data_IF_674187860467
#
_entry.id   IF_674187860467
#
_cell.length_a   1.000
_cell.length_b   1.000
_cell.length_c   1.000
_cell.angle_alpha   90.00
_cell.angle_beta   90.00
_cell.angle_gamma   90.00
#
_symmetry.space_group_name_H-M   'P 1'
#
loop_
_entity.id
_entity.type
_entity.pdbx_description
1 polymer ?
#
# COMPACT_ATOMS: atom_id res chain seq x y z
N UNK A 1 6.81 3.98 -18.11
CA UNK A 1 6.83 5.83 -17.32
C UNK A 1 8.03 5.72 -16.60
N UNK A 2 8.65 6.63 -15.94
CA UNK A 2 9.99 6.84 -15.65
C UNK A 2 9.67 8.26 -14.33
N UNK A 3 10.59 7.75 -13.54
CA UNK A 3 10.49 8.75 -12.45
C UNK A 3 12.38 9.08 -12.45
N UNK A 4 12.21 9.63 -12.24
CA UNK A 4 13.86 10.45 -12.31
C UNK A 4 13.84 10.66 -11.21
N UNK A 5 14.96 10.10 -10.19
CA UNK A 5 15.85 10.16 -9.01
C UNK A 5 16.58 10.73 -8.57
N UNK A 6 17.47 11.67 -7.71
CA UNK A 6 18.62 11.80 -7.35
C UNK A 6 19.19 10.90 -6.15
N UNK A 7 19.77 9.46 -6.59
CA UNK A 7 19.98 8.75 -5.55
C UNK A 7 20.88 9.02 -4.17
N UNK A 8 22.21 9.29 -5.25
CA UNK A 8 23.40 9.43 -4.41
C UNK A 8 24.17 10.57 -5.00
N UNK A 9 24.85 11.82 -4.31
CA UNK A 9 26.12 12.55 -4.91
C UNK A 9 27.27 11.93 -5.28
N UNK A 10 27.90 10.99 -4.93
CA UNK A 10 29.12 9.90 -5.65
C UNK A 10 28.81 8.51 -5.54
N UNK A 11 28.98 8.10 -6.67
CA UNK A 11 28.42 6.96 -7.23
C UNK A 11 28.93 5.72 -5.66
N UNK A 12 28.50 5.09 -5.36
CA UNK A 12 28.54 3.79 -4.24
C UNK A 12 27.01 2.94 -3.91
N UNK A 13 27.13 2.13 -2.65
CA UNK A 13 26.35 1.71 -2.37
C UNK A 13 25.47 2.63 -1.20
N UNK A 14 24.10 2.88 -1.54
CA UNK A 14 23.20 3.54 -0.66
C UNK A 14 22.82 2.52 0.56
N UNK A 15 22.84 2.54 1.99
CA UNK A 15 22.09 4.32 2.39
C UNK A 15 22.76 3.75 4.15
N UNK A 16 24.06 4.48 4.50
CA UNK A 16 24.50 4.46 5.38
C UNK A 16 24.36 6.20 6.30
N UNK A 17 24.06 6.28 7.55
CA UNK A 17 23.82 7.30 8.58
C UNK A 17 25.09 8.30 8.30
N UNK A 18 26.48 7.66 7.87
CA UNK A 18 27.37 8.34 8.12
C UNK A 18 28.11 8.36 6.73
N UNK A 19 27.19 8.13 5.67
CA UNK A 19 28.58 8.17 3.91
C UNK A 19 28.76 9.61 3.55
N UNK A 20 28.48 10.53 4.59
CA UNK A 20 28.34 12.09 3.20
C UNK A 20 27.67 12.39 2.54
N UNK A 21 26.34 11.90 2.53
CA UNK A 21 25.74 12.05 1.38
C UNK A 21 23.75 12.20 1.75
N UNK A 22 24.13 12.04 2.90
CA UNK A 22 22.38 12.01 3.69
C UNK A 22 21.72 13.07 3.49
N UNK A 23 22.60 14.26 3.95
CA UNK A 23 21.41 15.04 3.76
C UNK A 23 22.49 16.92 3.85
N UNK A 24 21.71 17.86 3.33
CA UNK A 24 22.45 19.65 2.75
C UNK A 24 23.31 19.37 3.93
N UNK A 25 24.38 20.27 2.71
CA UNK A 25 25.67 20.53 3.63
C UNK A 25 26.78 19.03 4.23
N UNK A 26 26.26 17.83 4.13
CA UNK A 26 27.50 16.72 4.23
C UNK A 26 28.54 16.76 3.16
N UNK A 27 29.77 16.34 4.06
CA UNK A 27 30.61 16.30 2.70
C UNK A 27 30.17 16.09 1.83
N UNK A 28 29.97 15.35 0.74
CA UNK A 28 29.71 15.30 -0.65
C UNK A 28 28.06 15.76 -1.15
N UNK A 29 27.52 16.08 -0.55
CA UNK A 29 26.34 17.04 -0.53
C UNK A 29 25.92 18.51 -0.43
N UNK A 30 26.19 18.98 -1.68
CA UNK A 30 26.40 20.50 -1.83
C UNK A 30 25.11 21.18 -2.06
N UNK A 31 24.32 21.96 -1.28
CA UNK A 31 22.93 21.98 -2.29
C UNK A 31 22.64 22.81 -3.50
N UNK A 32 23.71 23.79 -4.07
CA UNK A 32 23.68 24.54 -4.82
C UNK A 32 24.34 23.73 -6.05
N UNK A 33 25.43 22.92 -6.09
CA UNK A 33 25.55 21.85 -7.23
C UNK A 33 24.24 20.86 -7.54
N UNK A 34 23.36 20.30 -6.24
CA UNK A 34 22.39 19.74 -6.14
C UNK A 34 21.30 20.27 -6.99
N UNK A 35 20.96 21.70 -6.99
CA UNK A 35 20.14 22.35 -7.62
C UNK A 35 20.15 22.81 -8.77
N UNK A 36 21.60 23.08 -9.53
CA UNK A 36 21.85 23.27 -10.31
C UNK A 36 21.84 21.47 -11.03
N UNK A 37 22.33 20.59 -10.65
CA UNK A 37 21.76 18.86 -11.05
C UNK A 37 20.57 18.89 -11.65
N UNK A 38 19.34 19.21 -10.39
CA UNK A 38 17.82 18.95 -10.58
C UNK A 38 17.67 20.02 -12.04
N UNK A 39 18.32 21.01 -12.17
CA UNK A 39 17.83 22.39 -13.45
C UNK A 39 18.27 21.21 -14.78
N UNK A 40 19.36 21.00 -14.63
CA UNK A 40 19.75 20.30 -15.62
C UNK A 40 19.35 18.88 -16.06
N UNK A 41 19.03 17.94 -15.46
CA UNK A 41 17.98 16.83 -15.79
C UNK A 41 16.78 17.55 -15.55
N UNK A 42 15.68 18.61 -15.08
CA UNK A 42 14.51 18.85 -15.71
C UNK A 42 14.43 19.33 -17.01
N UNK A 43 15.65 19.99 -17.36
CA UNK A 43 15.83 20.98 -19.01
C UNK A 43 16.16 19.62 -19.88
N UNK A 44 16.89 18.78 -20.05
CA UNK A 44 17.25 18.05 -20.51
C UNK A 44 16.08 17.11 -20.49
N UNK A 45 15.06 16.25 -19.92
CA UNK A 45 13.87 15.27 -19.95
C UNK A 45 12.48 16.54 -20.51
N UNK A 46 12.79 18.03 -20.17
CA UNK A 46 11.89 18.88 -21.20
C UNK A 46 10.09 17.89 -21.97
N UNK A 47 11.07 17.70 -23.15
CA UNK A 47 10.16 16.87 -23.84
C UNK A 47 10.33 15.70 -24.27
N UNK A 48 10.45 14.80 -23.39
CA UNK A 48 10.45 12.86 -23.16
C UNK A 48 9.51 13.06 -22.40
N UNK A 49 8.02 12.80 -23.02
CA UNK A 49 6.53 12.34 -22.62
C UNK A 49 6.51 11.32 -21.49
N UNK A 50 7.80 9.91 -21.52
CA UNK A 50 8.15 8.94 -20.58
C UNK A 50 8.24 9.18 -19.38
N UNK A 51 9.03 10.16 -18.99
CA UNK A 51 9.44 11.11 -18.13
C UNK A 51 8.56 11.93 -16.97
N UNK A 52 7.33 11.37 -16.13
CA UNK A 52 7.13 11.62 -15.79
C UNK A 52 7.08 12.54 -14.72
N UNK A 53 7.69 12.63 -13.71
CA UNK A 53 8.14 13.02 -12.23
C UNK A 53 9.86 13.39 -12.00
N UNK A 54 10.18 13.70 -11.31
CA UNK A 54 11.40 13.81 -11.01
C UNK A 54 11.15 13.88 -9.43
N UNK A 55 11.76 12.57 -8.50
CA UNK A 55 12.52 13.10 -7.25
C UNK A 55 13.69 13.60 -7.09
N UNK A 56 13.33 14.91 -5.98
CA UNK A 56 14.77 15.58 -5.86
C UNK A 56 15.53 15.16 -5.01
N UNK A 57 15.99 13.74 -3.78
CA UNK A 57 16.59 13.50 -3.43
C UNK A 57 16.43 11.99 -2.69
N UNK A 58 16.95 10.69 -2.75
CA UNK A 58 16.72 10.06 -2.15
C UNK A 58 17.02 10.10 -0.68
N UNK A 59 15.96 9.09 0.23
CA UNK A 59 16.48 9.60 1.71
C UNK A 59 17.48 10.24 2.61
N UNK A 60 17.00 11.15 2.39
CA UNK A 60 17.39 12.11 3.37
C UNK A 60 17.82 11.72 4.99
N UNK A 61 18.50 11.50 5.11
CA UNK A 61 19.29 10.94 6.36
C UNK A 61 20.23 11.16 7.41
N UNK A 62 20.61 10.93 8.44
CA UNK A 62 22.07 11.37 8.75
C UNK A 62 21.98 12.41 10.25
N UNK A 63 23.19 12.51 11.24
CA UNK A 63 23.04 13.62 11.91
C UNK A 63 23.06 15.04 12.07
N UNK A 64 22.70 15.76 10.68
CA UNK A 64 22.83 16.87 10.13
C UNK A 64 20.99 17.00 9.95
N UNK A 65 20.28 16.18 9.92
CA UNK A 65 18.89 16.17 9.67
C UNK A 65 18.42 17.33 10.29
N UNK A 66 18.03 18.19 9.66
CA UNK A 66 17.68 19.14 9.85
C UNK A 66 15.53 20.04 9.05
N UNK A 67 14.74 20.03 9.80
CA UNK A 67 13.78 20.54 9.35
C UNK A 67 13.43 21.19 8.67
N UNK A 68 13.84 22.79 9.19
CA UNK A 68 13.86 23.85 8.53
C UNK A 68 14.63 24.24 7.63
N UNK A 69 16.47 23.28 7.16
CA UNK A 69 16.60 23.12 6.00
C UNK A 69 16.44 22.61 4.98
N UNK A 70 15.49 21.69 4.86
CA UNK A 70 14.48 20.48 4.22
C UNK A 70 13.81 20.94 3.89
N UNK A 71 12.72 22.10 4.91
CA UNK A 71 11.95 23.25 3.98
C UNK A 71 12.69 24.02 3.11
N UNK A 72 13.53 24.81 3.49
CA UNK A 72 14.49 25.56 2.58
C UNK A 72 14.83 24.85 1.41
N UNK A 73 15.40 24.03 1.37
CA UNK A 73 16.00 22.97 0.26
C UNK A 73 15.24 22.38 -0.45
N UNK A 74 14.69 21.52 -0.06
CA UNK A 74 13.35 21.12 -0.99
C UNK A 74 12.63 21.90 -1.68
N UNK A 75 11.60 22.81 -1.06
CA UNK A 75 11.21 23.68 -2.23
C UNK A 75 11.76 24.51 -3.06
N UNK A 76 13.20 25.14 -2.59
CA UNK A 76 13.81 25.20 -3.98
C UNK A 76 13.76 24.68 -5.06
N UNK A 77 14.50 23.29 -4.45
CA UNK A 77 14.55 22.32 -5.55
C UNK A 77 13.36 22.00 -6.70
N UNK A 78 12.24 21.84 -5.73
CA UNK A 78 10.93 21.95 -5.94
C UNK A 78 10.57 23.23 -6.90
N UNK A 79 10.74 24.65 -6.95
CA UNK A 79 11.19 25.61 -7.61
C UNK A 79 11.55 25.24 -8.76
N UNK A 80 13.02 25.12 -8.91
CA UNK A 80 13.81 25.02 -10.01
C UNK A 80 13.70 24.00 -11.12
N UNK A 81 12.74 22.98 -10.44
CA UNK A 81 12.62 21.85 -11.54
C UNK A 81 10.92 22.04 -12.34
N UNK A 82 10.00 22.85 -11.50
CA UNK A 82 9.08 23.12 -12.05
C UNK A 82 9.35 24.49 -13.12
N UNK A 83 9.99 25.57 -13.13
CA UNK A 83 10.09 26.48 -13.51
C UNK A 83 11.30 25.73 -15.29
N UNK A 84 11.91 24.67 -14.76
CA UNK A 84 12.64 24.30 -15.90
C UNK A 84 11.30 23.15 -16.56
N UNK A 85 10.52 22.15 -16.35
CA UNK A 85 10.35 21.41 -16.59
C UNK A 85 8.24 21.66 -15.76
N UNK A 86 7.79 22.10 -16.57
CA UNK A 86 6.22 21.91 -15.89
C UNK A 86 5.53 21.43 -16.17
N UNK A 87 5.96 20.14 -16.97
CA UNK A 87 5.46 18.81 -17.63
C UNK A 87 5.46 18.06 -16.42
N UNK A 88 6.43 17.63 -15.59
CA UNK A 88 6.33 16.67 -14.77
C UNK A 88 5.82 17.12 -13.61
N UNK A 89 5.53 16.00 -12.43
CA UNK A 89 5.10 16.40 -11.08
C UNK A 89 6.54 16.45 -10.65
N UNK A 90 6.74 16.64 -9.43
CA UNK A 90 7.41 17.28 -8.71
C UNK A 90 7.31 16.02 -6.94
N UNK A 91 8.29 15.37 -6.82
CA UNK A 91 8.08 14.61 -5.92
C UNK A 91 9.52 15.12 -4.48
N UNK A 92 8.68 15.26 -3.37
CA UNK A 92 9.51 15.19 -2.37
C UNK A 92 9.39 13.82 -0.98
N UNK A 93 10.91 13.87 -0.53
CA UNK A 93 11.41 12.49 -0.19
C UNK A 93 10.84 13.43 1.66
N UNK A 94 10.68 12.48 2.52
CA UNK A 94 11.17 12.39 3.69
C UNK A 94 12.20 12.65 4.06
N UNK A 95 12.27 12.57 5.90
CA UNK A 95 13.66 12.53 6.74
C UNK A 95 13.56 10.96 7.10
N UNK A 96 14.68 10.34 7.98
CA UNK A 96 15.14 9.14 8.22
C UNK A 96 15.10 8.39 7.30
N UNK A 97 15.67 8.11 5.79
CA UNK A 97 15.40 7.08 5.20
C UNK A 97 14.00 7.35 4.73
N UNK A 98 13.50 8.44 3.86
CA UNK A 98 12.50 8.64 3.75
C UNK A 98 10.93 8.02 4.56
N UNK A 99 11.35 7.80 6.01
CA UNK A 99 10.84 7.14 6.23
C UNK A 99 9.17 7.50 7.10
N UNK A 100 9.59 9.72 7.67
CA UNK A 100 8.64 10.18 8.11
C UNK A 100 8.79 11.48 7.17
N UNK A 101 7.41 11.86 7.33
CA UNK A 101 6.98 12.98 6.66
C UNK A 101 6.14 13.52 8.09
N UNK A 102 5.87 13.05 8.93
CA UNK A 102 5.14 13.84 9.86
C UNK A 102 5.21 15.18 10.79
N UNK A 103 6.45 15.77 10.07
CA UNK A 103 6.82 17.20 10.17
C UNK A 103 5.37 18.08 9.17
N UNK A 104 5.01 17.69 8.11
CA UNK A 104 3.99 18.46 7.45
C UNK A 104 2.63 18.19 8.16
N UNK A 105 2.60 17.74 8.76
CA UNK A 105 1.05 17.26 9.37
C UNK A 105 0.75 18.63 10.03
N UNK A 106 1.09 19.49 10.42
CA UNK A 106 1.00 20.68 10.95
C UNK A 106 1.40 22.26 10.15
N UNK A 107 2.34 21.91 8.78
CA UNK A 107 3.43 22.59 8.52
C UNK A 107 3.17 22.56 6.49
N UNK A 108 2.60 22.43 6.17
CA UNK A 108 2.22 22.02 4.45
C UNK A 108 3.80 22.98 3.55
N UNK A 109 3.55 22.41 2.48
CA UNK A 109 4.65 23.47 2.31
C UNK A 109 3.80 24.83 1.38
N UNK A 110 5.04 25.39 1.05
CA UNK A 110 4.91 26.57 -0.31
C UNK A 110 5.02 26.95 -0.90
N UNK A 111 4.50 26.58 -2.13
CA UNK A 111 5.33 26.55 -3.87
C UNK A 111 4.10 27.11 -4.35
N UNK A 112 5.31 28.03 -5.55
CA UNK A 112 4.81 29.02 -6.10
C UNK A 112 3.66 28.15 -7.60
N UNK A 113 3.35 27.20 -7.74
CA UNK A 113 2.74 26.02 -8.15
C UNK A 113 1.88 25.14 -7.37
N UNK A 114 0.67 24.03 -8.18
CA UNK A 114 -0.38 23.63 -8.06
C UNK A 114 -0.25 22.61 -8.57
N UNK A 115 -0.58 21.20 -8.16
CA UNK A 115 -1.03 20.23 -8.81
C UNK A 115 0.04 19.74 -9.66
N UNK A 116 0.76 19.34 -9.16
CA UNK A 116 2.17 19.24 -9.32
C UNK A 116 3.31 18.03 -8.35
N UNK A 117 2.52 18.74 -7.03
CA UNK A 117 3.60 18.21 -6.18
C UNK A 117 2.96 16.97 -5.66
N UNK A 118 3.96 15.54 -5.54
CA UNK A 118 3.84 14.42 -4.83
C UNK A 118 4.85 13.99 -3.24
N UNK A 119 4.65 13.94 -2.47
CA UNK A 119 5.40 13.12 -1.41
C UNK A 119 5.82 11.37 -1.57
N UNK A 120 6.76 11.19 -1.05
CA UNK A 120 7.23 10.03 -1.33
C UNK A 120 7.32 9.35 0.09
N UNK A 121 7.27 8.04 0.62
CA UNK A 121 7.68 7.15 1.50
C UNK A 121 8.09 6.06 1.39
N UNK A 122 9.26 5.21 1.80
CA UNK A 122 10.01 4.40 1.87
C UNK A 122 9.34 3.57 2.61
N UNK A 123 8.98 1.82 2.68
CA UNK A 123 8.38 1.04 3.27
C UNK A 123 8.81 -0.31 3.26
N UNK A 124 9.67 -0.98 4.36
CA UNK A 124 10.11 -2.22 4.50
C UNK A 124 10.13 -2.62 5.85
N UNK A 125 9.97 -4.08 6.26
CA UNK A 125 9.70 -4.87 6.87
C UNK A 125 10.72 -4.42 8.76
N UNK A 126 11.59 -3.64 7.82
CA UNK A 126 12.31 -3.18 9.03
C UNK A 126 12.61 -1.91 9.24
N UNK A 127 11.57 -0.37 8.41
CA UNK A 127 11.26 0.54 8.33
C UNK A 127 10.81 1.07 10.06
N UNK A 128 10.30 0.09 10.17
CA UNK A 128 9.64 0.42 11.77
C UNK A 128 9.68 -0.52 12.61
N UNK A 129 9.58 -0.24 14.11
CA UNK A 129 9.84 -1.03 15.22
C UNK A 129 9.00 -2.41 15.19
N UNK A 130 8.23 -2.30 14.08
CA UNK A 130 7.85 -3.72 13.86
C UNK A 130 8.28 -5.34 14.31
N UNK A 131 8.30 -6.09 14.96
CA UNK A 131 9.12 -7.19 15.48
C UNK A 131 8.17 -8.38 14.43
N UNK A 132 8.44 -8.37 13.40
CA UNK A 132 7.61 -9.48 12.78
C UNK A 132 8.14 -10.68 13.01
N UNK A 133 9.17 -11.02 13.12
CA UNK A 133 9.88 -12.47 13.75
C UNK A 133 9.39 -13.02 14.88
N UNK A 134 9.07 -12.45 15.80
CA UNK A 134 9.29 -13.08 17.21
C UNK A 134 7.66 -12.89 17.96
N UNK A 135 6.94 -11.56 17.48
CA UNK A 135 5.64 -11.10 17.73
C UNK A 135 4.66 -11.71 16.96
N UNK A 136 3.17 -11.57 17.72
CA UNK A 136 1.89 -11.89 16.86
C UNK A 136 1.72 -10.70 15.64
N UNK A 137 1.71 -11.45 14.46
CA UNK A 137 1.73 -10.68 13.32
C UNK A 137 0.15 -9.89 13.61
N UNK A 138 -0.54 -10.07 13.24
CA UNK A 138 -2.00 -8.83 13.75
C UNK A 138 -1.65 -8.17 14.68
N UNK A 139 -1.49 -8.62 16.09
CA UNK A 139 -1.05 -7.04 16.53
C UNK A 139 0.38 -6.00 16.25
N UNK A 140 1.73 -6.63 15.88
CA UNK A 140 2.75 -6.06 15.15
C UNK A 140 1.70 -4.87 13.82
N UNK A 141 0.99 -6.15 12.49
CA UNK A 141 0.36 -4.99 11.41
C UNK A 141 -0.47 -4.01 12.17
N UNK A 142 -1.44 -4.15 13.30
CA UNK A 142 -1.87 -2.93 13.73
C UNK A 142 -1.33 -1.80 14.28
N UNK A 143 -0.17 -2.12 15.19
CA UNK A 143 0.97 -0.92 15.88
C UNK A 143 1.55 -0.39 14.24
N UNK A 144 2.42 -0.95 13.24
CA UNK A 144 3.16 -0.39 12.10
C UNK A 144 1.55 0.20 11.33
N UNK A 145 0.40 -0.30 11.21
CA UNK A 145 -0.26 0.84 10.31
C UNK A 145 -0.53 2.10 11.22
N UNK A 146 -0.65 2.17 12.53
CA UNK A 146 -0.42 2.61 13.21
C UNK A 146 0.31 4.12 12.67
N UNK A 147 2.02 3.29 13.13
CA UNK A 147 2.68 4.26 12.67
C UNK A 147 3.40 4.84 11.44
N UNK A 148 3.18 4.15 10.42
CA UNK A 148 3.10 4.48 8.91
C UNK A 148 2.21 5.70 8.52
N UNK A 149 0.77 5.70 9.44
CA UNK A 149 -0.60 6.54 9.17
C UNK A 149 -0.10 7.79 9.65
N UNK A 150 0.85 8.12 10.53
CA UNK A 150 0.85 9.33 11.56
C UNK A 150 2.34 9.32 10.44
N UNK A 151 3.35 8.72 10.23
CA UNK A 151 4.27 9.29 9.83
C UNK A 151 4.76 9.81 8.10
N UNK A 152 3.42 8.89 7.54
CA UNK A 152 3.27 9.87 5.93
C UNK A 152 1.77 9.59 5.38
N UNK A 153 0.88 8.35 5.48
CA UNK A 153 0.04 8.22 5.23
C UNK A 153 -1.30 9.44 5.11
N UNK A 154 -1.10 10.20 6.40
CA UNK A 154 -2.11 10.92 6.55
C UNK A 154 -2.25 12.23 5.57
N UNK A 155 -1.52 12.58 4.79
CA UNK A 155 -1.12 12.96 3.76
C UNK A 155 -1.98 12.55 2.80
N UNK A 156 -2.94 11.39 2.29
CA UNK A 156 -4.05 11.09 1.78
C UNK A 156 -5.16 12.22 2.17
N UNK A 157 -5.59 11.94 3.57
CA UNK A 157 -6.58 12.38 3.99
C UNK A 157 -6.91 13.69 3.94
N UNK A 158 -5.47 14.78 4.09
CA UNK A 158 -5.27 16.22 3.82
C UNK A 158 -5.23 16.42 2.15
N UNK A 159 -5.18 15.09 1.27
CA UNK A 159 -5.57 15.37 -0.18
C UNK A 159 -4.34 15.75 -0.80
N UNK A 160 -2.93 15.25 -0.76
CA UNK A 160 -1.89 15.10 -0.93
C UNK A 160 -1.63 13.61 -1.61
N UNK A 161 -0.79 13.44 -3.06
CA UNK A 161 -0.87 12.50 -3.76
C UNK A 161 0.28 12.10 -2.48
N UNK A 162 0.37 10.59 -2.31
CA UNK A 162 1.39 9.90 -1.75
C UNK A 162 2.00 8.96 -2.17
N UNK A 163 3.55 8.36 -2.43
CA UNK A 163 4.09 7.75 -3.63
C UNK A 163 5.20 7.02 -2.48
N UNK A 164 4.31 5.55 -2.48
CA UNK A 164 5.50 4.94 -2.05
C UNK A 164 6.38 4.14 -3.14
N UNK A 165 7.77 4.98 -2.78
CA UNK A 165 8.90 5.13 -3.79
C UNK A 165 10.01 3.79 -3.50
N UNK A 166 9.97 3.21 -2.53
CA UNK A 166 10.47 1.89 -2.39
C UNK A 166 9.94 1.02 -1.38
N UNK A 167 9.50 0.00 -1.51
CA UNK A 167 9.43 -1.57 -0.84
C UNK A 167 10.21 -2.20 -1.41
N UNK A 168 10.28 -3.24 -0.59
CA UNK A 168 10.96 -4.59 -0.69
C UNK A 168 10.56 -5.69 0.50
N UNK A 169 11.28 -6.81 -0.22
CA UNK A 169 11.49 -7.99 0.82
C UNK A 169 12.00 -8.73 0.37
N UNK A 170 12.94 -9.74 0.79
CA UNK A 170 13.53 -11.15 0.77
C UNK A 170 12.83 -11.83 -0.49
N UNK A 171 12.99 -11.88 -1.53
CA UNK A 171 12.58 -12.17 -2.72
C UNK A 171 12.63 -14.26 -3.02
N UNK A 172 13.37 -14.93 -1.69
CA UNK A 172 13.96 -15.68 -1.83
C UNK A 172 12.83 -16.40 -0.92
N UNK A 173 12.09 -15.65 0.05
CA UNK A 173 10.64 -16.35 0.48
C UNK A 173 11.75 -17.03 1.70
N UNK A 174 12.70 -16.49 1.97
CA UNK A 174 13.11 -17.19 3.49
C UNK A 174 13.57 -16.50 4.53
N UNK A 175 13.09 -15.22 4.67
CA UNK A 175 13.25 -14.05 5.15
C UNK A 175 12.02 -13.96 6.35
N UNK A 176 11.98 -14.71 7.51
CA UNK A 176 10.60 -14.31 8.45
C UNK A 176 9.65 -13.24 8.28
N UNK A 177 10.36 -12.31 8.83
CA UNK A 177 9.96 -11.11 9.24
C UNK A 177 9.56 -10.04 7.85
N UNK A 178 10.26 -10.01 7.15
CA UNK A 178 10.00 -9.62 5.82
C UNK A 178 8.55 -10.51 5.25
N UNK A 179 8.50 -11.93 4.94
CA UNK A 179 7.17 -12.71 4.65
C UNK A 179 5.98 -12.23 5.28
N UNK A 180 5.91 -11.81 6.85
CA UNK A 180 4.64 -11.65 7.69
C UNK A 180 4.61 -10.09 7.22
N UNK A 181 5.70 -9.20 6.80
CA UNK A 181 5.21 -7.75 6.78
C UNK A 181 4.58 -7.49 5.59
N UNK A 182 4.94 -8.55 4.44
CA UNK A 182 4.75 -8.23 2.94
C UNK A 182 3.19 -8.23 2.61
N UNK A 183 2.29 -9.18 3.45
CA UNK A 183 1.25 -9.55 3.53
C UNK A 183 0.37 -8.28 4.24
N UNK A 184 0.95 -7.55 4.78
CA UNK A 184 0.41 -6.48 5.93
C UNK A 184 0.39 -5.07 4.90
N UNK A 185 1.88 -4.76 4.62
CA UNK A 185 1.81 -4.39 3.24
C UNK A 185 0.71 -3.98 2.02
N UNK A 186 0.58 -5.28 1.03
CA UNK A 186 -0.36 -5.51 0.34
C UNK A 186 -1.82 -5.09 1.08
N UNK A 187 -1.96 -5.36 2.19
CA UNK A 187 -3.61 -4.65 2.43
C UNK A 187 -3.60 -3.40 2.84
N UNK A 188 -2.48 -2.47 3.29
CA UNK A 188 -2.74 -1.29 3.01
C UNK A 188 -2.80 -0.85 1.62
N UNK A 189 -1.47 -0.89 0.38
CA UNK A 189 -1.54 -0.46 -0.36
C UNK A 189 -2.95 -0.63 -1.13
N UNK A 190 -3.17 -1.64 -1.37
CA UNK A 190 -4.79 -1.87 -1.41
C UNK A 190 -6.11 -0.97 -0.88
N UNK A 191 -5.81 -1.07 0.27
CA UNK A 191 -6.74 0.14 0.79
C UNK A 191 -7.16 1.15 0.54
N UNK A 192 -5.27 1.84 0.61
CA UNK A 192 -5.43 3.47 0.07
C UNK A 192 -5.15 3.42 -1.02
N UNK A 193 -5.24 2.25 -2.34
CA UNK A 193 -5.06 2.46 -3.58
C UNK A 193 -3.81 3.54 -3.58
N UNK A 194 -2.62 3.10 -3.08
CA UNK A 194 -1.25 4.11 -3.13
C UNK A 194 -0.94 3.18 -4.87
N UNK A 195 0.02 4.47 -5.16
CA UNK A 195 1.09 4.25 -6.42
C UNK A 195 2.19 3.56 -5.25
N UNK A 196 3.07 2.61 -5.95
CA UNK A 196 4.33 2.48 -5.37
C UNK A 196 5.20 1.88 -6.35
N UNK A 197 6.62 1.69 -6.39
CA UNK A 197 7.54 1.20 -6.67
C UNK A 197 8.52 0.37 -5.90
N UNK A 198 9.11 -1.22 -6.41
CA UNK A 198 9.69 -2.17 -5.95
C UNK A 198 11.23 -1.89 -5.79
N UNK A 199 11.97 -2.45 -4.59
CA UNK A 199 13.36 -2.18 -4.61
C UNK A 199 13.30 -3.96 -4.63
N UNK A 200 13.49 -4.19 -5.72
CA UNK A 200 14.37 -3.60 -7.43
C UNK A 200 14.25 -4.69 -7.72
N UNK A 201 14.20 -4.15 -9.38
CA UNK A 201 13.80 -5.24 -10.87
C UNK A 201 15.24 -5.95 -11.08
N UNK A 202 16.48 -5.74 -10.76
CA UNK A 202 17.63 -6.59 -11.27
C UNK A 202 17.94 -7.75 -10.28
N UNK A 203 17.95 -8.80 -10.62
CA UNK A 203 18.26 -9.85 -10.19
C UNK A 203 20.11 -10.48 -9.47
N UNK A 204 20.91 -9.44 -10.42
CA UNK A 204 22.47 -9.23 -9.51
C UNK A 204 23.00 -7.94 -10.57
N UNK A 205 24.08 -7.91 -9.40
CA UNK A 205 24.94 -6.61 -9.88
C UNK A 205 26.56 -6.75 -10.70
N UNK A 206 26.55 -5.86 -11.49
CA UNK A 206 27.84 -6.33 -12.06
C UNK A 206 28.79 -6.04 -11.30
N UNK A 207 29.18 -4.92 -10.29
CA UNK A 207 29.62 -5.22 -9.52
C UNK A 207 29.01 -4.73 -8.02
N UNK A 208 29.28 -5.03 -6.30
CA UNK A 208 28.41 -4.41 -5.61
C UNK A 208 29.66 -5.04 -4.69
N UNK A 209 30.06 -3.32 -3.52
CA UNK A 209 31.10 -3.37 -2.68
C UNK A 209 32.66 -4.79 -3.23
N UNK A 210 32.44 -4.54 -4.43
CA UNK A 210 33.62 -5.67 -4.45
C UNK A 210 33.75 -6.83 -5.07
N UNK A 211 32.04 -6.92 -4.95
CA UNK A 211 31.63 -8.77 -5.63
C UNK A 211 31.52 -8.55 -6.88
N UNK A 212 32.17 -9.26 -7.59
CA UNK A 212 31.16 -9.31 -8.67
C UNK A 212 30.08 -10.42 -8.94
N UNK A 213 29.04 -9.66 -10.04
CA UNK A 213 28.16 -11.11 -10.10
C UNK A 213 27.12 -10.89 -8.89
N UNK A 214 27.02 -10.14 -7.61
CA UNK A 214 26.46 -10.16 -6.50
C UNK A 214 24.87 -10.55 -6.79
N UNK A 215 24.45 -11.39 -6.09
CA UNK A 215 22.85 -11.80 -6.29
C UNK A 215 22.10 -10.68 -5.21
N UNK A 216 20.94 -10.14 -5.96
CA UNK A 216 20.15 -9.07 -5.85
C UNK A 216 18.74 -9.60 -4.71
N UNK A 217 19.40 -10.55 -3.99
CA UNK A 217 18.25 -11.61 -3.40
C UNK A 217 16.42 -10.70 -3.05
N UNK A 218 16.45 -9.01 -2.64
CA UNK A 218 15.44 -8.44 -3.28
C UNK A 218 14.82 -8.05 -4.50
N UNK A 219 15.53 -8.68 -5.36
CA UNK A 219 15.87 -8.45 -6.85
C UNK A 219 14.44 -8.95 -7.31
N UNK A 220 13.24 -8.52 -8.11
CA UNK A 220 12.43 -8.85 -8.73
C UNK A 220 12.29 -10.17 -10.15
N UNK A 221 14.14 -10.36 -10.72
CA UNK A 221 14.21 -11.21 -11.48
C UNK A 221 15.19 -11.74 -10.88
N UNK A 222 15.05 -13.20 -11.55
CA UNK A 222 16.61 -14.07 -11.03
C UNK A 222 17.61 -14.38 -11.17
N UNK A 223 18.87 -14.44 -10.53
CA UNK A 223 20.14 -13.96 -10.85
C UNK A 223 20.62 -13.83 -12.45
N UNK A 224 20.10 -14.38 -13.08
CA UNK A 224 20.36 -14.38 -14.61
C UNK A 224 19.80 -13.99 -15.48
N UNK A 225 18.86 -12.31 -14.59
CA UNK A 225 18.02 -12.07 -15.46
C UNK A 225 16.97 -12.80 -16.06
N UNK A 226 16.51 -14.35 -16.07
CA UNK A 226 15.43 -14.92 -17.41
C UNK A 226 14.26 -14.83 -17.22
N UNK A 227 13.90 -14.87 -15.34
CA UNK A 227 12.48 -15.34 -14.67
C UNK A 227 12.06 -14.25 -13.55
N UNK A 228 10.94 -14.66 -13.26
CA UNK A 228 10.73 -14.10 -12.24
C UNK A 228 11.14 -14.90 -10.89
N UNK A 229 12.35 -14.10 -9.73
CA UNK A 229 12.45 -14.67 -8.85
C UNK A 229 11.79 -15.45 -7.78
N UNK A 230 10.36 -14.56 -7.38
CA UNK A 230 9.12 -14.76 -7.07
C UNK A 230 8.03 -15.45 -7.44
N UNK A 231 7.87 -15.70 -8.73
CA UNK A 231 6.58 -16.02 -9.57
C UNK A 231 5.01 -15.79 -8.29
N UNK A 232 5.16 -16.60 -7.25
CA UNK A 232 3.80 -16.58 -6.42
C UNK A 232 3.13 -14.79 -6.08
N UNK A 233 4.48 -14.47 -5.61
CA UNK A 233 4.14 -12.70 -5.56
C UNK A 233 4.07 -11.89 -6.80
N UNK A 234 4.01 -12.21 -7.99
CA UNK A 234 4.10 -11.60 -9.36
C UNK A 234 2.39 -11.93 -9.11
N UNK A 235 2.10 -12.72 -8.51
CA UNK A 235 0.17 -13.06 -8.75
C UNK A 235 -0.43 -12.17 -7.72
N UNK A 236 0.71 -12.21 -6.74
CA UNK A 236 -0.33 -11.60 -5.16
C UNK A 236 -0.67 -9.98 -5.72
N UNK A 237 0.63 -9.33 -6.28
CA UNK A 237 0.77 -8.11 -6.89
C UNK A 237 -0.09 -7.74 -8.00
N UNK A 238 -0.27 -8.40 -8.46
CA UNK A 238 -1.62 -8.19 -9.96
C UNK A 238 -2.54 -7.45 -9.53
N UNK A 239 -3.37 -7.25 -8.71
CA UNK A 239 -4.60 -6.37 -8.07
C UNK A 239 -3.92 -5.36 -7.86
N UNK A 240 -2.92 -4.74 -7.88
CA UNK A 240 -2.45 -3.38 -7.05
C UNK A 240 -1.59 -2.67 -8.19
N UNK A 241 -1.42 -3.33 -9.78
CA UNK A 241 -1.08 -3.28 -10.76
C UNK A 241 -2.23 -1.68 -11.28
N UNK A 242 -3.58 -1.88 -11.14
CA UNK A 242 -4.17 -1.00 -11.67
C UNK A 242 -4.91 -0.17 -10.56
N UNK A 243 -5.00 0.62 -10.42
CA UNK A 243 -5.99 1.54 -9.51
C UNK A 243 -7.07 0.73 -8.95
N UNK A 244 -8.01 0.96 -7.60
CA UNK A 244 -9.13 0.82 -7.36
C UNK A 244 -9.81 1.91 -7.67
N UNK A 245 -9.56 2.64 -7.81
CA UNK A 245 -10.13 4.34 -7.67
C UNK A 245 -9.49 5.19 -8.52
N UNK A 246 -9.96 6.58 -8.64
CA UNK A 246 -9.36 7.47 -9.60
C UNK A 246 -9.93 8.12 -10.62
N UNK A 247 -9.50 9.23 -11.36
CA UNK A 247 -10.45 9.78 -12.41
C UNK A 247 -10.25 9.21 -13.77
N UNK A 248 -9.04 8.64 -14.13
CA UNK A 248 -8.94 7.53 -14.91
C UNK A 248 -9.93 6.16 -15.49
N UNK A 249 -10.98 5.78 -14.45
CA UNK A 249 -11.63 4.90 -14.40
C UNK A 249 -13.20 5.04 -15.04
N UNK A 250 -13.70 4.01 -15.60
CA UNK A 250 -15.05 4.34 -15.91
C UNK A 250 -15.92 4.37 -15.28
N UNK A 251 -16.07 3.96 -14.04
CA UNK A 251 -17.25 4.32 -13.57
C UNK A 251 -17.01 5.00 -11.77
N UNK A 252 -15.58 6.03 -11.93
CA UNK A 252 -15.15 6.67 -10.82
C UNK A 252 -16.56 7.43 -9.94
N UNK A 253 -17.53 7.78 -10.47
CA UNK A 253 -18.80 8.04 -9.32
C UNK A 253 -19.26 7.16 -8.72
N UNK A 254 -19.24 5.66 -8.87
CA UNK A 254 -20.29 4.87 -8.29
C UNK A 254 -19.07 4.11 -7.54
N UNK A 255 -19.09 4.63 -5.99
CA UNK A 255 -17.94 3.92 -5.58
C UNK A 255 -18.61 2.98 -4.98
N UNK A 256 -18.00 1.17 -5.00
CA UNK A 256 -18.78 0.51 -3.83
C UNK A 256 -17.31 -0.34 -3.54
N UNK A 257 -17.86 -0.94 -2.27
CA UNK A 257 -16.78 -2.52 -1.36
C UNK A 257 -16.39 -3.34 -2.52
N UNK A 258 -15.02 -4.08 -2.62
CA UNK A 258 -14.85 -4.94 -2.43
C UNK A 258 -14.50 -6.06 -1.19
N UNK A 259 -14.06 -7.12 -1.06
CA UNK A 259 -13.09 -7.67 -0.51
C UNK A 259 -12.02 -8.19 -0.81
N UNK A 260 -11.01 -7.72 -0.46
CA UNK A 260 -9.54 -8.27 -0.78
C UNK A 260 -8.94 -9.49 -0.02
N UNK A 261 -7.90 -10.11 -0.24
CA UNK A 261 -7.43 -11.01 0.40
C UNK A 261 -5.99 -10.94 -0.21
N UNK A 262 -5.18 -10.50 0.93
CA UNK A 262 -3.95 -9.88 0.51
C UNK A 262 -2.70 -11.07 0.46
N UNK A 263 -3.03 -11.83 1.01
CA UNK A 263 -2.34 -13.26 1.19
C UNK A 263 -2.15 -14.22 -0.21
N UNK A 264 -3.50 -13.91 -1.07
CA UNK A 264 -3.56 -14.35 -2.64
C UNK A 264 -3.68 -13.06 -3.70
N UNK A 265 -3.91 -11.77 -3.21
CA UNK A 265 -3.81 -10.77 -4.08
C UNK A 265 -5.25 -11.05 -5.19
N UNK A 266 -6.31 -11.73 -4.44
CA UNK A 266 -7.64 -12.02 -5.22
C UNK A 266 -8.88 -11.52 -4.52
N UNK A 267 -9.66 -11.15 -4.92
CA UNK A 267 -10.62 -10.59 -4.15
C UNK A 267 -11.88 -11.88 -4.01
N UNK A 268 -13.60 -11.80 -3.14
CA UNK A 268 -14.25 -12.28 -3.11
C UNK A 268 -14.96 -12.53 -4.38
N UNK A 269 -15.04 -13.03 -5.01
CA UNK A 269 -16.68 -13.29 -5.95
C UNK A 269 -17.68 -14.38 -5.41
N UNK A 270 -18.94 -13.77 -5.85
CA UNK A 270 -20.05 -14.59 -6.42
C UNK A 270 -19.96 -15.90 -6.94
N UNK A 271 -19.92 -16.89 -6.21
CA UNK A 271 -20.17 -18.38 -7.05
C UNK A 271 -21.57 -18.78 -7.46
N UNK A 272 -21.82 -18.85 -8.44
CA UNK A 272 -23.40 -19.29 -8.64
C UNK A 272 -23.41 -20.84 -8.25
N UNK A 273 -24.53 -21.60 -7.43
CA UNK A 273 -25.81 -20.39 -7.11
C UNK A 273 -25.98 -19.72 -6.34
N UNK A 274 -24.55 -19.59 -4.85
CA UNK A 274 -25.28 -18.91 -4.08
C UNK A 274 -23.93 -18.92 -3.08
N UNK A 275 -22.44 -19.71 -3.68
CA UNK A 275 -20.99 -19.30 -2.74
C UNK A 275 -20.39 -18.37 -3.44
N UNK A 276 -19.69 -18.30 -2.32
CA UNK A 276 -18.46 -17.10 -2.74
C UNK A 276 -16.77 -18.17 -2.51
N UNK A 277 -15.89 -17.34 -3.39
CA UNK A 277 -14.98 -18.16 -4.19
C UNK A 277 -13.55 -17.00 -3.93
N UNK A 278 -12.37 -16.99 -3.90
CA UNK A 278 -11.43 -16.29 -4.52
C UNK A 278 -11.46 -16.09 -6.22
N UNK A 279 -10.97 -14.61 -6.35
CA UNK A 279 -11.21 -14.91 -8.03
C UNK A 279 -10.20 -13.13 -8.14
N UNK A 280 -10.45 -13.13 -9.56
CA UNK A 280 -9.68 -11.62 -10.05
C UNK A 280 -10.49 -10.27 -9.55
N UNK A 281 -9.81 -9.38 -8.86
CA UNK A 281 -10.02 -8.22 -8.51
C UNK A 281 -11.05 -7.40 -9.69
N UNK A 282 -10.85 -7.64 -10.66
CA UNK A 282 -11.15 -6.75 -12.20
C UNK A 282 -12.43 -7.55 -12.13
N UNK A 283 -12.60 -8.39 -11.55
CA UNK A 283 -14.31 -9.24 -12.00
C UNK A 283 -15.08 -9.37 -10.13
N UNK A 284 -14.42 -8.83 -9.55
CA UNK A 284 -15.11 -8.76 -8.47
C UNK A 284 -16.63 -7.75 -8.67
N UNK A 285 -17.51 -8.10 -7.40
CA UNK A 285 -18.64 -7.97 -7.19
C UNK A 285 -19.16 -6.90 -6.28
N UNK A 286 -20.20 -5.93 -6.57
CA UNK A 286 -20.12 -4.56 -5.96
C UNK A 286 -21.06 -5.00 -5.03
N UNK A 287 -20.05 -4.75 -3.74
CA UNK A 287 -20.74 -4.98 -2.22
C UNK A 287 -20.75 -3.80 -1.39
N UNK A 288 -21.78 -3.76 -0.97
CA UNK A 288 -22.11 -2.37 0.03
C UNK A 288 -22.32 -2.96 2.02
N UNK A 289 -20.64 -1.94 2.02
CA UNK A 289 -20.84 -2.52 3.49
C UNK A 289 -21.35 -1.64 4.92
N UNK A 290 -22.53 -2.06 5.43
CA UNK A 290 -23.43 -1.16 5.67
C UNK A 290 -23.03 -0.91 7.21
N UNK A 291 -23.39 0.31 8.15
CA UNK A 291 -23.22 0.68 9.20
C UNK A 291 -23.82 -0.33 10.03
N UNK A 292 -24.34 -1.27 10.21
CA UNK A 292 -25.16 -2.89 11.03
C UNK A 292 -24.27 -3.95 10.52
N UNK A 293 -23.20 -3.71 9.74
CA UNK A 293 -21.69 -4.78 9.49
C UNK A 293 -22.55 -5.72 8.75
N UNK A 294 -23.61 -5.23 7.81
CA UNK A 294 -23.76 -6.68 6.66
C UNK A 294 -22.57 -6.24 5.62
N UNK A 295 -22.55 -7.41 4.89
CA UNK A 295 -22.02 -7.13 3.62
C UNK A 295 -23.10 -7.52 2.48
N UNK A 296 -23.75 -6.68 1.59
CA UNK A 296 -24.81 -6.69 1.06
C UNK A 296 -24.19 -6.66 -0.48
N UNK A 297 -25.18 -7.80 -1.49
CA UNK A 297 -24.52 -7.45 -2.81
C UNK A 297 -25.27 -6.61 -3.57
N UNK A 298 -24.48 -5.73 -4.35
CA UNK A 298 -25.41 -4.37 -4.51
C UNK A 298 -26.87 -4.97 -5.95
N UNK A 299 -26.27 -6.11 -6.80
CA UNK A 299 -26.82 -6.53 -7.54
C UNK A 299 -28.07 -7.25 -7.26
N UNK A 300 -28.03 -7.86 -6.05
CA UNK A 300 -29.12 -8.43 -5.57
C UNK A 300 -30.02 -8.27 -4.08
N UNK A 301 -29.36 -7.77 -3.00
CA UNK A 301 -29.23 -7.20 -2.27
C UNK A 301 -29.41 -8.56 -1.16
N UNK A 302 -28.50 -9.64 -1.92
CA UNK A 302 -28.14 -10.53 -0.76
C UNK A 302 -27.09 -10.47 -0.22
N UNK A 303 -26.89 -11.06 1.46
CA UNK A 303 -25.61 -10.60 1.86
C UNK A 303 -25.47 -11.84 2.27
N UNK A 304 -23.98 -12.01 2.65
CA UNK A 304 -22.85 -12.61 3.20
C UNK A 304 -23.40 -13.54 4.24
N UNK A 305 -23.38 -14.81 4.55
CA UNK A 305 -23.75 -15.20 5.56
C UNK A 305 -22.38 -16.70 6.24
N UNK A 306 -22.87 -16.92 7.32
CA UNK A 306 -22.37 -18.32 7.99
C UNK A 306 -23.13 -19.09 8.74
N UNK A 307 -22.97 -20.00 8.27
CA UNK A 307 -24.17 -21.38 8.62
C UNK A 307 -23.16 -22.02 9.86
N UNK A 308 -22.49 -22.99 9.66
CA UNK A 308 -21.26 -23.73 10.94
C UNK A 308 -19.74 -23.37 10.37
N UNK A 309 -19.07 -23.57 11.49
CA UNK A 309 -17.59 -23.79 11.20
C UNK A 309 -17.20 -25.05 10.15
N UNK A 310 -16.54 -24.73 9.69
CA UNK A 310 -15.58 -25.25 8.40
C UNK A 310 -16.29 -25.11 7.38
N UNK A 311 -17.73 -24.91 7.39
CA UNK A 311 -18.50 -24.96 6.02
C UNK A 311 -18.58 -23.61 5.29
N UNK A 312 -18.93 -23.93 3.73
CA UNK A 312 -18.82 -22.34 2.54
C UNK A 312 -19.30 -21.23 3.17
N UNK A 313 -18.98 -19.94 3.21
CA UNK A 313 -19.56 -18.65 3.47
C UNK A 313 -20.28 -18.58 1.84
N UNK A 314 -21.66 -18.02 2.34
CA UNK A 314 -22.73 -18.13 1.23
C UNK A 314 -23.46 -17.12 1.53
N UNK A 315 -24.54 -17.14 -0.12
CA UNK A 315 -25.45 -15.29 0.14
C UNK A 315 -26.59 -16.40 0.86
N UNK A 316 -26.52 -15.46 1.65
CA UNK A 316 -28.75 -15.24 1.89
C UNK A 316 -29.36 -14.02 1.74
N UNK A 317 -30.93 -14.33 1.66
CA UNK A 317 -31.89 -13.16 1.73
C UNK A 317 -32.12 -12.25 2.84
N UNK A 318 -32.01 -12.92 4.26
CA UNK A 318 -32.04 -12.83 5.13
C UNK A 318 -30.88 -12.13 5.99
N UNK A 319 -30.38 -10.80 6.05
CA UNK A 319 -29.66 -10.44 6.10
C UNK A 319 -29.85 -9.28 7.74
N UNK A 320 -31.01 -10.14 8.02
CA UNK A 320 -31.45 -9.35 10.15
C UNK A 320 -30.93 -10.21 10.86
N UNK A 321 -30.15 -11.71 10.59
CA UNK A 321 -29.41 -12.18 11.40
C UNK A 321 -28.20 -12.41 12.02
N UNK A 322 -27.39 -12.93 13.56
CA UNK A 322 -26.29 -12.65 14.17
C UNK A 322 -25.14 -13.29 12.64
N UNK A 323 -25.53 -13.95 12.09
CA UNK A 323 -24.72 -14.71 10.78
C UNK A 323 -24.54 -13.73 10.17
N UNK A 324 -25.18 -13.02 9.77
CA UNK A 324 -24.75 -12.03 8.30
C UNK A 324 -24.36 -10.59 8.72
N UNK A 325 -23.97 -10.47 10.32
CA UNK A 325 -22.81 -9.64 11.05
C UNK A 325 -21.49 -9.36 10.85
N UNK A 326 -20.94 -8.60 10.12
CA UNK A 326 -19.61 -8.90 9.76
C UNK A 326 -18.60 -7.93 10.42
N UNK A 327 -18.08 -8.17 11.41
CA UNK A 327 -17.19 -6.67 12.60
C UNK A 327 -15.31 -7.51 12.21
N UNK A 328 -15.26 -6.23 12.12
CA UNK A 328 -13.65 -6.49 12.10
C UNK A 328 -13.05 -6.28 13.42
N UNK A 329 -12.54 -7.15 14.37
CA UNK A 329 -12.55 -7.85 15.18
C UNK A 329 -10.99 -7.53 16.06
N UNK A 330 -10.04 -7.58 14.85
CA UNK A 330 -8.47 -7.50 15.08
C UNK A 330 -7.83 -6.34 15.14
N UNK A 331 -6.59 -5.98 16.01
CA UNK A 331 -5.12 -5.28 15.90
C UNK A 331 -5.46 -4.53 14.48
N UNK A 332 -5.21 -5.19 13.31
CA UNK A 332 -4.81 -5.12 11.67
C UNK A 332 -6.16 -4.77 11.11
N UNK A 333 -7.77 -5.15 11.84
CA UNK A 333 -8.93 -4.78 11.08
C UNK A 333 -9.00 -5.81 9.98
N UNK A 334 -8.45 -6.94 9.97
CA UNK A 334 -8.32 -7.94 9.07
C UNK A 334 -9.16 -9.23 9.78
N UNK A 335 -9.60 -9.31 10.24
CA UNK A 335 -10.72 -10.54 10.75
C UNK A 335 -11.88 -10.33 10.61
N UNK A 336 -12.34 -10.47 9.74
CA UNK A 336 -13.95 -10.10 8.82
C UNK A 336 -14.77 -11.02 9.83
N UNK A 337 -15.72 -11.35 10.78
CA UNK A 337 -16.34 -11.68 11.78
C UNK A 337 -17.56 -11.96 12.41
N UNK A 338 -18.16 -13.10 12.32
CA UNK A 338 -19.84 -13.14 12.99
C UNK A 338 -19.90 -14.21 14.03
N UNK A 339 -20.94 -13.93 14.14
CA UNK A 339 -21.79 -15.00 15.50
C UNK A 339 -23.29 -15.99 14.60
N UNK A 340 -22.62 -17.06 14.67
CA UNK A 340 -23.45 -17.84 14.39
C UNK A 340 -25.20 -18.06 15.31
N UNK A 341 -25.91 -18.23 14.40
CA UNK A 341 -27.03 -18.18 15.49
C UNK A 341 -27.81 -19.17 15.94
N UNK A 342 -26.89 -20.35 15.74
CA UNK A 342 -27.36 -21.57 16.44
C UNK A 342 -27.06 -21.45 18.13
N UNK A 343 -25.35 -21.10 18.04
CA UNK A 343 -25.19 -21.26 19.53
C UNK A 343 -24.15 -20.03 19.96
N UNK A 344 -24.28 -18.81 19.02
CA UNK A 344 -23.30 -17.41 19.18
C UNK A 344 -21.84 -17.93 19.22
N UNK A 345 -21.52 -19.03 18.53
CA UNK A 345 -20.11 -19.16 17.98
C UNK A 345 -19.67 -18.27 17.26
N UNK A 346 -18.49 -17.46 17.89
CA UNK A 346 -17.43 -16.60 16.54
C UNK A 346 -16.77 -17.31 16.05
N UNK A 347 -17.17 -16.63 14.16
CA UNK A 347 -16.24 -17.31 13.36
C UNK A 347 -15.95 -16.13 12.66
N UNK A 348 -14.79 -16.34 12.16
CA UNK A 348 -13.95 -15.64 10.58
C UNK A 348 -13.80 -16.23 9.24
N UNK A 349 -14.51 -15.37 8.38
CA UNK A 349 -13.89 -15.70 7.09
C UNK A 349 -12.22 -16.15 6.86
N UNK A 350 -12.37 -17.20 6.18
CA UNK A 350 -10.84 -18.29 6.19
C UNK A 350 -11.05 -18.58 4.74
N UNK A 351 -9.70 -18.33 3.80
CA UNK A 351 -9.72 -19.06 2.53
C UNK A 351 -8.63 -19.91 2.58
N UNK A 352 -8.99 -20.92 1.30
CA UNK A 352 -8.29 -22.33 1.54
C UNK A 352 -7.30 -21.96 0.33
N UNK A 353 -6.15 -22.89 0.19
CA UNK A 353 -5.08 -22.48 -1.21
C UNK A 353 -6.25 -22.75 -2.09
N UNK A 354 -7.02 -23.41 -2.30
CA UNK A 354 -7.51 -23.54 -3.37
C UNK A 354 -8.60 -22.03 -3.83
N UNK A 355 -8.55 -21.58 -2.75
CA UNK A 355 -9.74 -20.25 -3.52
C UNK A 355 -10.94 -20.04 -2.93
N UNK A 356 -11.31 -21.57 -1.84
CA UNK A 356 -12.73 -21.53 -1.09
C UNK A 356 -12.80 -21.02 -0.20
N UNK A 357 -14.28 -20.43 0.23
CA UNK A 357 -13.91 -19.47 0.92
C UNK A 357 -14.81 -19.75 1.92
N UNK A 358 -14.41 -20.27 3.50
CA UNK A 358 -15.03 -20.75 4.39
C UNK A 358 -15.33 -20.06 5.80
N UNK A 359 -15.85 -20.40 6.85
CA UNK A 359 -16.18 -19.77 7.89
C UNK A 359 -15.20 -21.01 9.04
N UNK A 360 -14.25 -19.83 9.62
CA UNK A 360 -13.70 -21.35 10.69
C UNK A 360 -13.55 -20.50 12.26
N UNK A 361 -13.14 -21.17 13.00
CA UNK A 361 -12.93 -19.95 14.15
C UNK A 361 -11.77 -19.36 14.27
N UNK A 362 -12.09 -17.53 14.48
CA UNK A 362 -10.98 -16.81 14.04
C UNK A 362 -9.92 -17.64 15.05
N UNK A 363 -8.74 -17.58 14.63
CA UNK A 363 -7.48 -17.32 14.69
C UNK A 363 -6.53 -16.36 15.14
N UNK A 364 -5.29 -16.70 15.91
CA UNK A 364 -4.27 -15.46 15.73
C UNK A 364 -4.71 -14.18 16.06
N UNK A 365 -5.69 -13.83 16.98
CA UNK A 365 -5.90 -12.72 17.57
C UNK A 365 -5.45 -11.90 18.22
N UNK A 366 -4.30 -12.51 19.42
CA UNK A 366 -3.22 -11.54 19.84
C UNK A 366 -2.18 -12.50 20.18
N UNK A 367 -1.18 -12.23 20.46
CA UNK A 367 0.00 -12.77 21.72
C UNK A 367 0.80 -13.49 21.15
N UNK A 368 0.07 -14.84 20.60
CA UNK A 368 0.79 -15.84 19.51
C UNK A 368 1.45 -15.44 18.94
N UNK A 369 2.99 -15.53 18.98
CA UNK A 369 3.93 -14.94 17.89
C UNK A 369 3.89 -16.38 16.58
N UNK A 370 3.77 -17.41 17.12
CA UNK A 370 3.82 -18.66 16.10
C UNK A 370 2.49 -18.61 15.40
N UNK A 371 1.47 -17.78 15.85
CA UNK A 371 0.24 -18.42 15.03
C UNK A 371 0.23 -17.49 13.65
N UNK A 372 0.21 -18.08 11.99
CA UNK A 372 -0.58 -17.64 11.21
C UNK A 372 -1.75 -16.90 10.97
N UNK A 373 -2.01 -15.56 10.97
CA UNK A 373 -3.39 -14.69 10.80
C UNK A 373 -3.99 -15.04 9.29
N UNK A 374 -2.84 -15.14 8.03
CA UNK A 374 -2.91 -14.53 6.76
C UNK A 374 -4.11 -15.23 6.43
N UNK A 375 -4.55 -16.39 6.32
CA UNK A 375 -5.52 -16.97 5.53
C UNK A 375 -6.97 -16.25 5.93
N UNK A 376 -7.50 -15.82 7.05
CA UNK A 376 -8.21 -14.86 7.95
C UNK A 376 -8.48 -13.30 7.65
N UNK A 377 -6.76 -13.07 6.95
CA UNK A 377 -6.99 -11.96 6.95
C UNK A 377 -7.55 -11.32 5.31
N UNK A 378 -9.03 -10.83 5.41
CA UNK A 378 -9.64 -10.06 4.66
C UNK A 378 -9.93 -8.10 4.94
N UNK A 379 -9.56 -7.09 3.84
CA UNK A 379 -9.85 -6.13 3.46
C UNK A 379 -11.10 -5.85 3.06
N UNK A 380 -11.55 -4.70 3.36
CA UNK A 380 -13.01 -4.12 2.93
C UNK A 380 -12.19 -2.22 2.26
N UNK A 381 -11.96 -2.95 0.86
CA UNK A 381 -11.34 -1.59 0.50
C UNK A 381 -12.57 -1.37 -0.37
N UNK A 382 -12.34 -0.02 -1.15
CA UNK A 382 -13.44 0.93 -1.78
C UNK A 382 -12.84 0.75 -3.74
N UNK A 383 -13.75 0.89 -4.22
CA UNK A 383 -13.47 0.58 -6.06
C UNK A 383 -14.37 1.04 -6.41
N UNK A 384 -13.76 1.74 -7.70
CA UNK A 384 -14.68 2.39 -8.62
C UNK A 384 -14.42 1.69 -9.64
N UNK A 385 -13.65 0.83 -10.08
CA UNK A 385 -13.59 -0.15 -11.45
C UNK A 385 -14.76 -0.61 -12.04
N UNK A 386 -14.56 -0.70 -13.42
CA UNK A 386 -16.13 -1.17 -14.31
C UNK A 386 -16.22 -2.30 -13.54
N UNK A 387 -18.08 -2.87 -13.48
CA UNK A 387 -18.68 -3.53 -13.35
C UNK A 387 -18.96 -4.72 -14.28
N UNK A 388 -18.53 -5.99 -14.60
CA UNK A 388 -18.30 -6.64 -15.25
C UNK A 388 -20.19 -7.27 -15.09
N UNK A 389 -20.92 -6.69 -16.52
CA UNK A 389 -22.47 -7.23 -16.47
C UNK A 389 -23.50 -6.18 -15.95
N UNK A 390 -22.90 -5.14 -15.10
CA UNK A 390 -23.81 -4.00 -14.53
C UNK A 390 -24.60 -3.18 -15.68
N UNK A 391 -25.81 -3.10 -15.33
CA UNK A 391 -26.55 -1.93 -15.98
C UNK A 391 -27.02 -0.72 -14.36
N UNK A 392 -26.64 0.37 -14.86
CA UNK A 392 -26.68 1.16 -13.76
C UNK A 392 -28.23 1.11 -13.45
N UNK A 393 -28.56 1.28 -12.10
CA UNK A 393 -29.40 1.65 -11.54
C UNK A 393 -29.47 2.08 -10.13
N UNK A 394 -29.57 3.15 -9.56
CA UNK A 394 -29.63 4.17 -8.76
C UNK A 394 -29.10 3.74 -7.28
N UNK A 395 -28.53 4.85 -6.99
CA UNK A 395 -28.00 5.13 -6.15
C UNK A 395 -28.73 5.11 -4.30
N UNK A 396 -27.51 4.49 -3.29
CA UNK A 396 -27.59 4.48 -2.09
C UNK A 396 -26.66 4.71 -1.57
N UNK A 397 -26.27 5.69 -0.56
CA UNK A 397 -25.17 6.28 0.32
C UNK A 397 -24.22 5.39 0.40
N UNK A 398 -23.15 5.11 0.23
CA UNK A 398 -22.06 4.25 1.28
C UNK A 398 -21.22 5.16 1.96
N UNK A 399 -21.39 4.88 2.89
CA UNK A 399 -20.53 5.61 3.86
C UNK A 399 -18.48 5.17 4.29
N UNK A 400 -18.23 5.66 3.81
CA UNK A 400 -16.73 5.53 3.44
C UNK A 400 -16.16 5.58 5.09
N UNK A 401 -14.72 4.48 5.04
CA UNK A 401 -13.99 4.18 6.17
C UNK A 401 -13.84 5.23 6.75
N UNK A 402 -13.87 6.55 6.56
CA UNK A 402 -13.46 7.98 7.49
C UNK A 402 -14.38 9.09 7.58
N UNK A 403 -15.02 9.28 8.40
CA UNK A 403 -15.68 10.58 8.74
C UNK A 403 -14.87 11.84 8.81
N UNK A 404 -14.99 12.40 8.16
CA UNK A 404 -14.26 13.95 9.01
C UNK A 404 -14.83 14.61 9.42
N UNK A 405 -14.17 14.99 10.88
CA UNK A 405 -14.01 15.52 11.88
C UNK A 405 -14.50 17.30 11.38
N UNK A 406 -15.72 17.48 11.81
CA UNK A 406 -16.27 18.43 11.33
C UNK A 406 -15.15 19.23 12.56
N UNK A 407 -14.20 20.56 11.74
CA UNK A 407 -13.94 21.53 12.12
C UNK A 407 -14.95 22.49 12.44
N UNK A 408 -15.59 23.00 13.80
CA UNK A 408 -15.95 23.75 14.47
C UNK A 408 -15.48 24.85 15.11
N UNK A 409 -15.34 26.03 14.53
CA UNK A 409 -15.23 27.38 15.22
C UNK A 409 -13.73 27.41 15.38
#
# INVERSE_FOLDING_TARGET
MVVLDNQMTTPGWCCSRTDGNGFFGDKYFDPEEWLNGLNTMATMFRNTKNVVAMSLRNELRGPYQNVSLWYRYMQQGAEVVHEANPGVLVILSGLDFDNTLSFLFSNPVHLSFTGKLVFEQHWYGFSDEGNWESQNQNDVCGMVVGFIKMKGLFLLQQGWPLFLSEFGFDMSGTHIGDNRYLTCFLSVAAEMDLDWAIWALQGSYYIREGTLAYDESYGLLSWDWCTARNPSFIKRINALQSAFQGPGLPNSQEIYNVIFHPLSGLCVLVKYPKGVDLGSCGESNAWNYTSGYELVLKATGQCLQAESVGEMAKLGTDCSKSNSRWQLISNSGMHISTELTKDGTRVCLDASPDGTITTSLCKCLTADPNCNPESQWFKIILSSRGITGGTSILQVSSLGPWSPASSSS
#
